data_IF_918633075488
#
_entry.id   IF_918633075488
#
_cell.length_a   1.000
_cell.length_b   1.000
_cell.length_c   1.000
_cell.angle_alpha   90.00
_cell.angle_beta   90.00
_cell.angle_gamma   90.00
#
_symmetry.space_group_name_H-M   'P 1'
#
loop_
_entity.id
_entity.type
_entity.pdbx_description
1 polymer ?
#
# COMPACT_ATOMS: atom_id res chain seq x y z
N UNK A 1 -12.08 -39.35 -20.24
CA UNK A 1 -10.88 -39.71 -20.58
C UNK A 1 -10.12 -38.92 -19.82
N UNK A 2 -9.14 -38.75 -18.74
CA UNK A 2 -8.65 -39.04 -17.74
C UNK A 2 -7.15 -38.61 -19.00
N UNK A 3 -6.57 -37.46 -18.30
CA UNK A 3 -5.10 -37.63 -18.12
C UNK A 3 -4.63 -36.69 -17.14
N UNK A 4 -4.58 -37.36 -15.44
CA UNK A 4 -3.99 -36.60 -14.53
C UNK A 4 -2.47 -36.77 -15.06
N UNK A 5 -1.98 -35.95 -14.95
CA UNK A 5 -0.16 -35.45 -14.50
C UNK A 5 0.04 -34.79 -13.47
N UNK A 6 0.14 -35.24 -12.34
CA UNK A 6 0.80 -34.64 -10.94
C UNK A 6 2.63 -35.35 -11.02
N UNK A 7 3.36 -34.16 -10.87
CA UNK A 7 4.88 -34.43 -10.99
C UNK A 7 5.16 -33.26 -9.85
N UNK A 8 5.41 -33.62 -8.92
CA UNK A 8 6.53 -33.37 -7.84
C UNK A 8 7.68 -32.58 -8.09
N UNK A 9 7.88 -31.72 -7.58
CA UNK A 9 8.85 -31.25 -6.49
C UNK A 9 10.18 -31.27 -7.01
N UNK A 10 11.15 -30.35 -6.58
CA UNK A 10 12.12 -30.76 -5.69
C UNK A 10 13.13 -28.94 -5.82
N UNK A 11 13.00 -28.90 -4.59
CA UNK A 11 14.05 -27.61 -4.49
C UNK A 11 14.95 -27.95 -3.59
N UNK A 12 16.29 -27.57 -3.92
CA UNK A 12 17.46 -27.49 -3.26
C UNK A 12 18.18 -25.93 -3.09
N UNK A 13 18.24 -26.01 -2.28
CA UNK A 13 19.07 -24.91 -2.07
C UNK A 13 20.60 -24.82 -2.94
N UNK A 14 21.10 -23.65 -3.71
CA UNK A 14 22.00 -23.83 -4.12
C UNK A 14 22.18 -21.82 -3.73
N UNK A 15 22.84 -22.11 -2.21
CA UNK A 15 23.50 -20.71 -1.80
C UNK A 15 24.84 -20.92 -2.18
N UNK A 16 25.52 -20.37 -3.06
CA UNK A 16 26.91 -20.56 -3.38
C UNK A 16 27.87 -19.32 -3.03
N UNK A 17 28.43 -19.61 -1.95
CA UNK A 17 29.56 -18.88 -1.12
C UNK A 17 30.69 -19.86 -1.76
N UNK A 18 31.37 -18.82 -2.94
CA UNK A 18 32.62 -19.01 -3.23
C UNK A 18 33.13 -17.75 -3.08
N UNK A 19 34.13 -17.39 -1.78
CA UNK A 19 35.02 -16.87 -1.48
C UNK A 19 36.58 -16.45 -2.13
N UNK A 20 36.60 -15.45 -1.59
CA UNK A 20 38.87 -15.51 -1.53
C UNK A 20 39.49 -15.26 -2.55
N UNK A 21 40.25 -14.41 -2.96
CA UNK A 21 41.12 -14.12 -3.28
C UNK A 21 42.66 -12.94 -3.10
N UNK A 22 43.71 -13.32 -1.91
CA UNK A 22 44.07 -12.39 -1.34
C UNK A 22 45.35 -12.42 -2.13
N UNK A 23 45.97 -10.84 -2.42
CA UNK A 23 47.47 -10.65 -3.28
C UNK A 23 48.32 -11.52 -2.13
N UNK A 24 49.81 -11.61 -2.70
CA UNK A 24 50.98 -11.75 -1.95
C UNK A 24 51.41 -11.12 -1.03
N UNK A 25 52.51 -11.11 -0.01
CA UNK A 25 53.36 -10.23 0.47
C UNK A 25 54.61 -10.47 -0.19
N UNK A 26 54.98 -9.12 -0.16
CA UNK A 26 56.26 -8.60 -0.03
C UNK A 26 56.71 -6.81 0.10
N UNK A 27 57.05 -5.99 0.60
CA UNK A 27 58.33 -5.94 1.90
C UNK A 27 57.62 -5.02 2.44
N UNK A 28 58.43 -4.95 3.77
CA UNK A 28 58.50 -3.69 4.87
C UNK A 28 59.28 -2.86 4.21
N UNK A 29 58.67 -1.41 4.24
CA UNK A 29 59.90 0.26 4.49
C UNK A 29 59.42 0.66 5.38
N UNK A 30 59.87 1.26 6.59
CA UNK A 30 59.35 2.11 7.50
C UNK A 30 59.91 3.31 6.94
N UNK A 31 58.85 4.09 7.26
CA UNK A 31 59.03 5.89 7.72
C UNK A 31 58.26 6.69 7.81
N UNK A 32 58.13 7.59 8.45
CA UNK A 32 56.87 8.67 8.74
C UNK A 32 55.96 8.52 9.47
N UNK A 33 55.38 9.53 10.74
CA UNK A 33 54.08 9.52 11.13
C UNK A 33 53.12 9.87 10.33
N UNK A 34 52.19 9.50 10.12
CA UNK A 34 51.17 10.47 9.71
C UNK A 34 49.97 11.23 10.16
N UNK A 35 50.01 12.81 9.85
CA UNK A 35 49.18 13.86 9.77
C UNK A 35 47.83 13.05 10.03
N UNK A 36 47.07 12.90 11.26
CA UNK A 36 45.77 12.60 11.27
C UNK A 36 45.27 13.45 10.24
N UNK A 37 44.62 13.01 8.87
CA UNK A 37 43.20 13.93 8.66
C UNK A 37 42.36 13.06 9.18
N UNK A 38 41.02 13.71 9.96
CA UNK A 38 40.27 13.55 10.38
C UNK A 38 39.20 12.73 9.38
N UNK A 39 39.29 11.00 9.34
CA UNK A 39 38.50 10.31 8.36
C UNK A 39 36.79 10.87 8.76
N UNK A 40 36.22 11.30 7.50
CA UNK A 40 34.88 11.30 7.70
C UNK A 40 34.39 10.20 7.90
N UNK A 41 33.26 10.29 9.17
CA UNK A 41 32.69 8.91 9.12
C UNK A 41 30.93 8.97 8.46
N UNK A 42 31.32 8.41 7.36
CA UNK A 42 29.92 8.08 6.81
C UNK A 42 30.56 6.83 5.31
N UNK A 43 29.76 5.43 5.31
CA UNK A 43 29.07 5.38 4.61
C UNK A 43 27.50 4.52 5.08
N UNK A 44 27.77 4.06 6.49
CA UNK A 44 26.44 3.00 7.07
C UNK A 44 25.10 3.57 7.24
N UNK A 45 24.77 4.92 7.53
CA UNK A 45 23.25 5.13 7.28
C UNK A 45 22.99 5.47 6.29
N UNK A 46 23.02 5.15 4.99
CA UNK A 46 22.66 5.28 3.45
C UNK A 46 21.72 3.86 3.51
N UNK A 47 22.85 2.52 3.66
CA UNK A 47 22.16 1.40 3.22
C UNK A 47 20.93 1.11 3.93
N UNK A 48 20.77 1.39 5.25
CA UNK A 48 19.54 0.92 6.18
C UNK A 48 18.47 2.31 5.79
N UNK A 49 18.77 3.45 4.81
CA UNK A 49 18.03 3.87 4.98
C UNK A 49 17.08 3.97 4.03
N UNK A 50 16.98 2.87 2.82
CA UNK A 50 16.07 2.41 1.77
C UNK A 50 14.89 1.47 2.66
N UNK A 51 15.67 0.45 2.99
CA UNK A 51 14.87 -0.34 3.79
C UNK A 51 13.06 -0.10 4.71
N UNK A 52 14.17 0.86 5.61
CA UNK A 52 12.87 2.16 6.20
C UNK A 52 11.92 2.97 6.01
N UNK A 53 12.39 3.29 4.24
CA UNK A 53 11.95 4.05 4.12
C UNK A 53 10.60 3.08 3.09
N UNK A 54 10.80 2.23 2.55
CA UNK A 54 9.91 1.46 2.09
C UNK A 54 8.87 0.64 2.79
N UNK A 55 9.22 0.57 3.92
CA UNK A 55 8.54 0.07 5.14
C UNK A 55 7.50 1.45 5.45
N UNK A 56 7.94 2.63 5.77
CA UNK A 56 7.47 3.81 5.91
C UNK A 56 6.06 3.88 4.60
N UNK A 57 6.21 3.90 3.89
CA UNK A 57 5.48 4.06 2.32
C UNK A 57 4.50 2.89 2.54
N UNK A 58 5.03 1.52 2.97
CA UNK A 58 3.89 0.25 3.20
C UNK A 58 3.31 0.50 4.13
N UNK A 59 3.42 1.23 5.28
CA UNK A 59 2.32 1.59 6.11
C UNK A 59 1.91 2.35 6.05
N UNK A 60 2.08 3.54 5.66
CA UNK A 60 1.06 4.54 5.07
C UNK A 60 0.21 3.96 4.10
N UNK A 61 0.56 3.32 2.96
CA UNK A 61 -0.50 3.07 2.33
C UNK A 61 -1.95 1.80 3.30
N UNK A 62 -1.14 1.18 3.86
CA UNK A 62 -2.22 0.15 4.55
C UNK A 62 -3.21 1.17 5.68
N UNK A 63 -2.54 1.77 6.20
CA UNK A 63 -3.61 2.89 7.22
C UNK A 63 -4.50 3.54 6.08
N UNK A 64 -4.03 3.83 5.07
CA UNK A 64 -5.02 4.57 3.75
C UNK A 64 -6.12 3.19 3.59
N UNK A 65 -5.44 2.30 3.16
CA UNK A 65 -6.48 1.13 3.08
C UNK A 65 -7.50 0.22 4.15
N UNK A 66 -7.07 0.73 5.08
CA UNK A 66 -7.73 0.48 6.76
C UNK A 66 -8.84 1.63 6.54
N UNK A 67 -8.58 2.52 6.53
CA UNK A 67 -9.70 3.57 6.57
C UNK A 67 -10.59 3.68 5.63
N UNK A 68 -10.35 3.27 4.26
CA UNK A 68 -11.13 2.83 3.23
C UNK A 68 -12.33 1.99 3.85
N UNK A 69 -11.83 0.74 4.73
CA UNK A 69 -12.31 -0.26 4.75
C UNK A 69 -13.08 -0.11 5.99
N UNK A 70 -12.53 0.99 6.75
CA UNK A 70 -13.75 1.45 8.19
C UNK A 70 -15.32 2.07 7.39
N UNK A 71 -14.87 2.73 6.55
CA UNK A 71 -15.99 4.04 5.81
C UNK A 71 -17.07 2.39 5.24
N UNK A 72 -16.56 1.97 4.10
CA UNK A 72 -17.29 0.89 3.58
C UNK A 72 -17.87 -0.10 4.48
N UNK A 73 -17.48 -0.50 5.09
CA UNK A 73 -18.01 -1.52 6.45
C UNK A 73 -19.21 -0.67 6.89
N UNK A 74 -18.70 0.63 7.88
CA UNK A 74 -19.46 1.47 7.99
C UNK A 74 -20.86 1.58 7.05
N UNK A 75 -21.13 1.96 5.79
CA UNK A 75 -21.70 1.97 5.17
C UNK A 75 -23.28 1.26 5.20
N UNK A 76 -23.26 -0.13 5.13
CA UNK A 76 -24.53 -0.95 4.99
C UNK A 76 -25.48 -0.24 6.40
N UNK A 77 -24.89 -0.02 7.69
CA UNK A 77 -25.55 0.16 8.98
C UNK A 77 -25.89 1.02 9.70
N UNK A 78 -24.78 2.19 9.29
CA UNK A 78 -24.37 3.75 9.98
C UNK A 78 -23.61 4.82 8.46
N UNK A 79 -24.57 5.05 7.82
CA UNK A 79 -24.52 6.04 6.62
C UNK A 79 -23.52 7.10 7.62
N UNK A 80 -24.16 7.73 8.30
CA UNK A 80 -23.80 9.09 9.42
C UNK A 80 -22.54 8.88 9.66
N UNK A 81 -22.55 7.84 10.37
CA UNK A 81 -20.89 7.33 10.66
C UNK A 81 -20.30 7.06 9.60
N UNK A 82 -20.08 6.56 8.60
CA UNK A 82 -19.57 6.87 7.22
C UNK A 82 -18.96 8.08 6.59
N UNK A 83 -19.76 9.09 7.01
CA UNK A 83 -19.75 10.51 6.42
C UNK A 83 -18.28 10.93 7.33
N UNK A 84 -18.03 10.46 8.35
CA UNK A 84 -16.99 10.98 9.25
C UNK A 84 -15.82 10.64 8.83
N UNK A 85 -15.57 9.45 7.82
CA UNK A 85 -13.83 9.56 7.08
C UNK A 85 -14.10 10.28 5.95
N UNK A 86 -15.07 11.27 5.20
CA UNK A 86 -14.71 12.18 4.29
C UNK A 86 -14.44 13.03 5.04
N UNK A 87 -13.24 13.79 4.06
CA UNK A 87 -13.08 15.21 4.26
C UNK A 87 -14.11 16.17 4.45
N UNK A 88 -14.45 17.16 5.31
CA UNK A 88 -15.28 17.83 5.77
C UNK A 88 -16.67 17.07 6.04
N UNK A 89 -16.63 15.97 6.27
CA UNK A 89 -17.40 15.22 7.12
C UNK A 89 -18.51 14.91 6.05
N UNK A 90 -18.60 14.84 4.96
CA UNK A 90 -20.01 14.40 3.52
C UNK A 90 -19.10 13.96 2.22
N UNK A 91 -19.83 12.99 1.51
CA UNK A 91 -18.94 12.95 0.08
C UNK A 91 -19.22 13.79 -1.17
N UNK A 92 -18.34 13.67 -1.67
CA UNK A 92 -18.29 14.52 -3.08
C UNK A 92 -19.32 14.37 -4.12
N UNK A 93 -20.47 13.38 -3.99
CA UNK A 93 -20.92 13.14 -4.95
C UNK A 93 -20.49 11.59 -5.80
N UNK A 94 -19.29 11.77 -5.57
CA UNK A 94 -18.83 10.43 -6.61
C UNK A 94 -19.05 9.01 -5.77
N UNK A 95 -19.16 8.75 -4.89
CA UNK A 95 -20.09 7.83 -4.14
C UNK A 95 -21.46 7.89 -4.19
N UNK A 96 -21.74 8.90 -5.20
CA UNK A 96 -23.69 8.49 -5.16
C UNK A 96 -23.77 7.23 -5.57
N UNK A 97 -23.54 6.09 -6.32
CA UNK A 97 -23.68 4.79 -7.15
C UNK A 97 -24.26 3.69 -5.63
N UNK A 98 -23.72 4.30 -4.44
CA UNK A 98 -23.62 3.61 -3.50
C UNK A 98 -24.86 4.12 -2.50
N UNK A 99 -25.06 5.61 -2.37
CA UNK A 99 -25.72 6.14 -1.91
C UNK A 99 -27.23 6.20 -1.87
N UNK A 100 -27.33 6.01 -3.40
CA UNK A 100 -28.64 5.99 -3.98
C UNK A 100 -29.42 4.50 -3.82
N UNK A 101 -28.97 3.51 -3.11
CA UNK A 101 -28.66 2.22 -3.62
C UNK A 101 -30.03 2.17 -2.76
N UNK A 102 -31.19 2.00 -2.74
CA UNK A 102 -32.17 1.36 -1.64
C UNK A 102 -32.12 -0.42 -1.05
N UNK A 103 -31.39 0.10 0.07
CA UNK A 103 -31.76 -1.20 1.06
C UNK A 103 -30.41 -2.05 0.99
N UNK A 104 -29.09 -1.43 1.22
CA UNK A 104 -27.79 -2.06 0.71
C UNK A 104 -27.80 -2.88 2.23
N UNK A 105 -27.38 -3.94 2.19
CA UNK A 105 -27.73 -4.86 3.62
C UNK A 105 -25.91 -5.00 3.89
N UNK A 106 -25.49 -5.45 2.49
CA UNK A 106 -23.90 -6.39 2.84
C UNK A 106 -23.24 -5.80 1.80
N UNK A 107 -21.74 -5.93 1.41
CA UNK A 107 -20.68 -4.99 0.48
C UNK A 107 -19.55 -6.06 0.83
N UNK A 108 -19.22 -6.78 -0.27
CA UNK A 108 -18.07 -7.24 -0.57
C UNK A 108 -16.92 -6.61 -1.00
N UNK A 109 -15.95 -6.28 -0.55
CA UNK A 109 -14.69 -5.31 -0.81
C UNK A 109 -13.68 -6.12 -1.64
N UNK A 110 -13.38 -5.49 -2.98
CA UNK A 110 -11.70 -5.79 -3.72
C UNK A 110 -11.53 -4.96 -3.58
N UNK A 111 -10.22 -4.74 -3.94
CA UNK A 111 -9.51 -3.43 -3.93
C UNK A 111 -8.05 -3.38 -4.85
N UNK A 112 -7.60 -2.59 -5.23
CA UNK A 112 -6.36 -2.87 -5.88
C UNK A 112 -5.46 -2.38 -5.35
N UNK A 113 -4.11 -2.41 -5.72
CA UNK A 113 -3.02 -1.73 -5.30
C UNK A 113 -3.30 -0.28 -5.03
N UNK A 114 -2.84 0.34 -3.76
CA UNK A 114 -3.17 2.23 -3.72
C UNK A 114 -1.97 2.20 -4.84
N UNK A 115 -1.92 3.52 -5.37
CA UNK A 115 -1.37 4.20 -5.77
C UNK A 115 -0.76 5.54 -5.35
N UNK A 116 0.37 6.35 -4.93
CA UNK A 116 0.72 7.65 -4.53
C UNK A 116 0.13 8.73 -5.33
N UNK A 117 -0.29 9.47 -4.75
CA UNK A 117 -0.85 11.13 -5.45
C UNK A 117 0.41 11.67 -5.51
N UNK A 118 0.90 11.70 -4.32
CA UNK A 118 2.48 12.63 -4.37
C UNK A 118 3.39 12.26 -4.47
N UNK A 119 4.55 13.11 -4.32
CA UNK A 119 6.16 12.80 -4.57
C UNK A 119 6.53 12.62 -2.49
N UNK A 120 5.42 12.81 -1.88
CA UNK A 120 6.32 12.84 -0.06
C UNK A 120 6.71 11.36 -0.39
N UNK A 121 7.65 11.27 0.77
CA UNK A 121 8.06 10.45 1.26
C UNK A 121 8.13 9.99 2.90
N UNK A 122 7.13 9.26 3.58
CA UNK A 122 6.13 8.22 2.55
C UNK A 122 4.97 9.67 1.93
N UNK A 123 3.90 8.75 1.13
CA UNK A 123 3.07 9.56 0.22
C UNK A 123 2.26 9.81 1.56
N UNK A 124 1.35 11.11 1.20
CA UNK A 124 0.76 11.42 1.93
C UNK A 124 -1.03 11.57 0.99
N UNK A 125 -0.88 10.87 -0.12
CA UNK A 125 -2.06 10.47 -0.46
C UNK A 125 -2.07 9.81 -1.20
N UNK A 126 -3.21 9.36 -1.24
CA UNK A 126 -3.55 7.91 -2.36
C UNK A 126 -4.66 7.56 -2.91
N UNK A 127 -5.01 7.03 -4.32
CA UNK A 127 -5.56 6.64 -4.99
C UNK A 127 -5.71 5.11 -4.90
N UNK A 128 -6.93 4.86 -4.38
CA UNK A 128 -7.37 3.34 -4.39
C UNK A 128 -8.46 2.54 -5.16
N UNK A 129 -7.87 1.97 -6.28
CA UNK A 129 -9.00 0.90 -7.25
C UNK A 129 -9.96 0.44 -6.21
N UNK A 130 -11.29 0.03 -6.93
CA UNK A 130 -11.97 -0.76 -5.70
C UNK A 130 -12.78 -1.34 -7.05
N UNK A 131 -13.20 -2.70 -6.55
CA UNK A 131 -14.76 -3.74 -6.90
C UNK A 131 -15.36 -3.85 -6.26
N UNK A 132 -16.69 -3.42 -6.28
CA UNK A 132 -17.53 -4.00 -5.09
C UNK A 132 -19.03 -4.65 -5.76
N UNK A 133 -18.88 -5.59 -4.80
CA UNK A 133 -20.03 -6.55 -4.70
C UNK A 133 -21.29 -6.12 -3.99
N UNK A 134 -22.43 -5.68 -4.04
CA UNK A 134 -23.15 -5.41 -3.04
C UNK A 134 -24.37 -6.17 -2.81
N UNK A 135 -25.02 -6.47 -1.90
CA UNK A 135 -26.18 -7.06 -1.70
C UNK A 135 -27.38 -6.16 -1.32
N UNK A 136 -28.44 -5.86 -2.38
CA UNK A 136 -28.96 -4.64 -2.27
C UNK A 136 -30.28 -5.61 -2.32
N UNK A 137 -31.85 -5.10 -2.06
CA UNK A 137 -33.21 -5.30 -1.53
C UNK A 137 -33.80 -5.58 -3.51
N UNK A 138 -32.65 -4.90 -4.61
CA UNK A 138 -33.36 -5.47 -6.01
C UNK A 138 -32.73 -6.47 -6.43
N UNK A 139 -31.87 -7.15 -5.54
CA UNK A 139 -30.70 -8.42 -5.28
C UNK A 139 -28.97 -7.81 -6.00
N UNK A 140 -28.04 -8.98 -6.58
CA UNK A 140 -27.13 -8.52 -6.27
C UNK A 140 -26.68 -7.44 -7.36
N UNK A 141 -25.78 -5.73 -7.15
CA UNK A 141 -25.32 -5.54 -7.84
C UNK A 141 -23.68 -5.34 -7.73
N UNK A 142 -22.75 -4.52 -8.61
CA UNK A 142 -21.52 -4.60 -8.96
C UNK A 142 -21.41 -2.52 -9.22
N UNK A 143 -20.19 -2.51 -9.02
CA UNK A 143 -19.64 -1.20 -9.27
C UNK A 143 -18.16 -1.13 -8.67
N UNK A 144 -17.93 -0.39 -9.15
CA UNK A 144 -16.01 -0.34 -9.97
C UNK A 144 -16.14 1.20 -9.96
N UNK A 145 -14.34 1.24 -9.43
CA UNK A 145 -13.75 3.02 -9.42
C UNK A 145 -12.54 2.75 -8.35
N UNK A 146 -13.04 4.32 -7.98
CA UNK A 146 -11.86 4.79 -6.98
C UNK A 146 -12.31 5.72 -6.30
N UNK A 147 -11.18 5.31 -5.11
CA UNK A 147 -11.28 5.93 -4.07
C UNK A 147 -10.05 7.06 -3.47
N UNK A 148 -10.10 8.31 -3.34
CA UNK A 148 -9.06 9.01 -3.38
C UNK A 148 -8.74 9.43 -1.50
N UNK A 149 -7.73 8.95 -0.96
CA UNK A 149 -7.64 9.22 0.62
C UNK A 149 -6.18 10.12 0.76
N UNK A 150 -6.00 11.16 2.18
CA UNK A 150 -5.10 11.97 2.17
C UNK A 150 -5.00 12.09 3.27
N UNK A 151 -3.86 12.51 4.26
CA UNK A 151 -3.54 12.71 5.66
C UNK A 151 -4.40 13.86 5.91
N UNK A 152 -5.03 13.70 7.33
CA UNK A 152 -5.52 15.49 7.66
C UNK A 152 -4.78 16.13 8.28
N UNK A 153 -4.75 17.25 8.77
CA UNK A 153 -3.90 18.31 9.46
C UNK A 153 -3.37 17.78 11.04
N UNK A 154 -4.86 17.46 11.40
CA UNK A 154 -4.69 17.00 12.79
C UNK A 154 -3.81 15.42 13.08
N UNK A 155 -3.38 15.09 11.34
CA UNK A 155 -3.34 13.39 11.60
C UNK A 155 -4.83 12.29 11.13
N UNK A 156 -3.98 11.08 10.68
CA UNK A 156 -5.44 10.18 10.47
C UNK A 156 -5.07 10.42 9.03
N UNK A 157 -6.28 9.36 8.28
CA UNK A 157 -6.61 9.39 6.85
C UNK A 157 -8.31 9.86 6.91
N UNK A 158 -8.32 10.74 5.68
CA UNK A 158 -9.64 10.59 5.04
C UNK A 158 -10.18 10.60 3.65
N UNK A 159 -10.76 10.41 3.31
CA UNK A 159 -11.46 10.09 2.11
C UNK A 159 -12.20 11.46 1.60
N UNK A 160 -11.05 12.10 0.12
CA UNK A 160 -10.93 13.53 -0.15
C UNK A 160 -11.88 13.57 -1.42
N UNK A 161 -11.74 12.18 -1.96
CA UNK A 161 -12.71 12.59 -3.56
C UNK A 161 -13.15 11.27 -3.58
N UNK A 162 -14.19 10.65 -4.32
CA UNK A 162 -14.12 9.10 -5.14
C UNK A 162 -14.90 9.46 -6.59
N UNK A 163 -14.39 8.32 -7.86
CA UNK A 163 -15.41 8.05 -8.75
C UNK A 163 -16.25 6.98 -9.10
N UNK A 164 -17.33 6.32 -8.64
CA UNK A 164 -17.69 4.87 -8.81
C UNK A 164 -18.64 5.15 -10.15
N UNK A 165 -18.85 3.90 -10.61
CA UNK A 165 -19.81 3.22 -11.58
C UNK A 165 -20.30 2.11 -11.48
N UNK A 166 -21.70 1.98 -11.43
CA UNK A 166 -22.57 0.77 -11.88
C UNK A 166 -21.74 -0.06 -12.83
N UNK A 167 -21.26 -1.49 -13.03
CA UNK A 167 -21.10 -2.66 -13.78
C UNK A 167 -22.29 -2.68 -14.54
N UNK A 168 -22.14 -2.36 -15.83
CA UNK A 168 -23.64 -3.10 -16.88
C UNK A 168 -22.63 -4.22 -17.05
N UNK A 169 -23.82 -5.56 -17.00
CA UNK A 169 -23.55 -7.30 -17.39
C UNK A 169 -24.10 -7.04 -18.77
#
# INVERSE_FOLDING_TARGET
MRRWLPTLLVLPLAHCSCQHSPPPPATAEASAPPVATPADPAPATAATAEPARAAQESAAAREALATLHAYLGALPGDPARADTFWAGGRPDGGDAPLRELAGLRAMRVDNGRPRPLDENRPPRAFEIPVHLRLDVEAGPARVAGWYRLRVRATGGWEISSASLRPELD
#
